data_IF_860701584945
#
_entry.id   IF_860701584945
#
_cell.length_a   1.000
_cell.length_b   1.000
_cell.length_c   1.000
_cell.angle_alpha   90.00
_cell.angle_beta   90.00
_cell.angle_gamma   90.00
#
_symmetry.space_group_name_H-M   'P 1'
#
loop_
_entity.id
_entity.type
_entity.pdbx_description
1 polymer ?
#
# COMPACT_ATOMS: atom_id res chain seq x y z
N UNK A 1 2.95 24.85 3.02
CA UNK A 1 3.90 23.72 2.74
C UNK A 1 2.79 22.64 1.90
N UNK A 2 3.14 22.75 0.73
CA UNK A 2 2.63 21.16 0.25
C UNK A 2 3.47 20.26 0.62
N UNK A 3 2.44 19.08 1.10
CA UNK A 3 3.26 18.25 1.94
C UNK A 3 3.22 17.26 0.80
N UNK A 4 4.85 16.62 0.76
CA UNK A 4 5.23 15.86 -0.07
C UNK A 4 4.65 14.23 -0.34
N UNK A 5 4.81 13.59 -0.92
CA UNK A 5 4.65 12.41 -1.06
C UNK A 5 5.75 11.45 0.03
N UNK A 6 6.87 12.47 0.18
CA UNK A 6 7.89 11.33 0.92
C UNK A 6 7.22 11.62 2.72
N UNK A 7 6.89 12.70 2.60
CA UNK A 7 6.01 13.35 3.83
C UNK A 7 4.91 12.37 4.36
N UNK A 8 3.62 11.91 3.57
CA UNK A 8 2.96 11.03 3.44
C UNK A 8 3.48 9.39 3.43
N UNK A 9 4.49 9.09 2.90
CA UNK A 9 4.65 7.83 3.36
C UNK A 9 5.61 7.78 4.32
N UNK A 10 6.00 8.96 4.90
CA UNK A 10 6.81 8.58 6.50
C UNK A 10 5.61 8.35 7.48
N UNK A 11 4.92 9.32 7.20
CA UNK A 11 3.79 9.38 8.08
C UNK A 11 3.05 7.36 8.12
N UNK A 12 2.37 7.15 6.68
CA UNK A 12 1.91 5.79 6.69
C UNK A 12 2.74 4.74 7.51
N UNK A 13 4.15 5.13 7.67
CA UNK A 13 4.94 3.86 7.87
C UNK A 13 5.23 4.27 9.44
N UNK A 14 4.79 5.38 9.99
CA UNK A 14 5.10 5.10 11.31
C UNK A 14 6.56 5.59 11.76
N UNK A 15 7.30 5.88 10.40
CA UNK A 15 8.85 6.49 11.15
C UNK A 15 9.42 7.31 11.84
N UNK A 16 8.26 7.84 12.86
CA UNK A 16 8.73 8.76 13.92
C UNK A 16 8.53 8.10 14.88
N UNK A 17 7.39 7.14 15.37
CA UNK A 17 7.23 5.96 16.20
C UNK A 17 8.27 4.82 16.06
N UNK A 18 8.34 4.04 14.74
CA UNK A 18 8.92 3.07 14.28
C UNK A 18 9.92 3.34 13.21
N UNK A 19 11.25 3.86 13.51
CA UNK A 19 12.17 4.17 12.45
C UNK A 19 12.70 2.86 11.90
N UNK A 20 12.63 2.64 10.57
CA UNK A 20 12.83 1.28 10.17
C UNK A 20 13.48 2.04 8.47
N UNK A 21 13.25 2.84 7.69
CA UNK A 21 13.79 2.99 6.70
C UNK A 21 14.30 4.59 6.58
N UNK A 22 15.50 4.98 5.87
CA UNK A 22 15.81 6.27 5.90
C UNK A 22 15.73 7.07 4.62
N UNK A 23 15.19 8.24 4.58
CA UNK A 23 15.15 8.97 3.65
C UNK A 23 15.37 8.73 2.53
N UNK A 24 16.41 8.22 1.99
CA UNK A 24 16.59 7.85 0.42
C UNK A 24 16.36 6.21 0.20
N UNK A 25 15.91 5.28 1.00
CA UNK A 25 15.20 4.35 0.78
C UNK A 25 13.91 4.29 1.00
N UNK A 26 13.50 5.50 1.01
CA UNK A 26 11.73 5.98 0.85
C UNK A 26 11.77 6.66 -0.35
N UNK A 27 12.54 7.53 -0.55
CA UNK A 27 12.14 7.59 -1.68
C UNK A 27 12.75 6.85 -3.40
N UNK A 28 13.59 5.70 -2.71
CA UNK A 28 13.95 4.60 -3.81
C UNK A 28 12.94 3.83 -3.87
N UNK A 29 11.84 3.39 -2.20
CA UNK A 29 10.47 2.81 -2.72
C UNK A 29 9.34 3.60 -3.65
N UNK A 30 9.32 5.25 -2.93
CA UNK A 30 8.41 5.73 -4.21
C UNK A 30 8.68 5.76 -5.36
N UNK A 31 9.97 5.63 -5.65
CA UNK A 31 10.44 5.54 -7.20
C UNK A 31 9.79 4.07 -8.04
N UNK A 32 10.46 2.83 -7.24
CA UNK A 32 9.99 1.78 -8.07
C UNK A 32 8.83 1.29 -7.43
N UNK A 33 7.75 2.07 -7.02
CA UNK A 33 6.00 1.88 -6.94
C UNK A 33 5.68 2.85 -7.90
N UNK A 34 6.25 3.90 -8.59
CA UNK A 34 5.25 4.56 -9.90
C UNK A 34 4.98 6.14 -9.22
N UNK A 35 6.24 6.08 -7.74
CA UNK A 35 5.19 7.20 -7.08
C UNK A 35 3.66 7.06 -6.71
N UNK A 36 3.52 5.33 -6.27
CA UNK A 36 2.19 5.62 -5.87
C UNK A 36 2.45 5.26 -4.38
N UNK A 37 1.73 6.25 -3.57
CA UNK A 37 2.30 6.28 -1.93
C UNK A 37 1.51 5.14 -1.39
N UNK A 38 0.28 4.64 -1.91
CA UNK A 38 -0.41 3.50 -1.34
C UNK A 38 0.11 2.07 -1.72
N UNK A 39 0.70 2.27 -2.91
CA UNK A 39 1.35 1.14 -3.21
C UNK A 39 3.13 0.81 -2.54
N UNK A 40 3.70 1.79 -2.22
CA UNK A 40 5.19 2.20 -1.57
C UNK A 40 4.45 1.73 -0.09
N UNK A 41 3.24 2.52 0.27
CA UNK A 41 3.44 2.40 2.18
C UNK A 41 2.94 0.24 2.23
N UNK A 42 2.36 -0.31 1.38
CA UNK A 42 2.06 -1.68 1.33
C UNK A 42 3.38 -2.31 1.41
N UNK A 43 4.08 -1.74 0.75
CA UNK A 43 5.54 -2.49 0.37
C UNK A 43 6.47 -2.63 1.76
N UNK A 44 6.09 -1.28 2.59
CA UNK A 44 7.10 -0.58 3.74
C UNK A 44 6.44 -1.16 4.41
N UNK A 45 4.99 -1.76 4.92
CA UNK A 45 4.48 -2.47 5.64
C UNK A 45 5.03 -3.63 5.79
N UNK A 46 4.72 -4.46 4.46
CA UNK A 46 5.25 -5.91 4.30
C UNK A 46 6.28 -5.93 4.76
N UNK A 47 8.01 -4.92 4.55
CA UNK A 47 9.19 -4.84 5.13
C UNK A 47 9.20 -5.04 6.88
N UNK A 48 8.56 -4.25 7.66
CA UNK A 48 8.52 -4.23 8.43
C UNK A 48 7.92 -5.60 9.19
N UNK A 49 6.72 -5.62 8.58
CA UNK A 49 6.41 -6.79 9.38
C UNK A 49 7.46 -8.20 9.11
N UNK A 50 8.46 -8.32 8.22
CA UNK A 50 9.02 -9.47 7.83
C UNK A 50 10.25 -9.48 8.94
N UNK A 51 10.65 -8.09 9.24
CA UNK A 51 11.83 -8.14 10.16
C UNK A 51 11.41 -8.44 11.64
N UNK A 52 10.25 -8.46 12.14
CA UNK A 52 9.38 -8.36 13.25
C UNK A 52 9.72 -10.07 13.83
N UNK A 53 9.51 -10.73 13.16
CA UNK A 53 9.08 -12.51 13.12
C UNK A 53 10.72 -12.81 13.67
N UNK A 54 11.56 -11.94 13.89
CA UNK A 54 12.89 -12.96 14.00
C UNK A 54 13.57 -12.06 15.58
N UNK A 55 13.32 -11.75 16.32
CA UNK A 55 14.25 -11.48 17.70
C UNK A 55 14.22 -13.04 18.43
N UNK A 56 15.35 -13.22 18.36
CA UNK A 56 15.77 -14.45 19.10
C UNK A 56 16.73 -13.78 20.81
N UNK A 57 16.09 -13.82 21.56
CA UNK A 57 16.74 -13.56 22.35
C UNK A 57 17.08 -14.70 23.49
N UNK A 58 18.16 -15.69 23.30
CA UNK A 58 18.10 -17.02 23.95
C UNK A 58 17.44 -17.95 23.53
N UNK A 59 16.82 -18.75 24.80
CA UNK A 59 16.13 -19.94 24.71
C UNK A 59 14.59 -19.49 24.94
N UNK A 60 14.10 -18.16 24.73
CA UNK A 60 12.89 -17.59 24.64
C UNK A 60 12.31 -16.87 23.44
N UNK A 61 11.60 -17.72 22.87
CA UNK A 61 11.30 -17.20 21.71
C UNK A 61 9.78 -16.16 21.91
N UNK A 62 10.15 -14.96 22.33
CA UNK A 62 8.32 -14.23 22.36
C UNK A 62 8.35 -13.67 20.92
N UNK A 63 7.20 -14.34 20.38
CA UNK A 63 6.48 -13.77 19.32
C UNK A 63 6.30 -12.16 19.43
N UNK A 64 6.88 -11.50 18.66
CA UNK A 64 6.33 -10.09 18.57
C UNK A 64 5.30 -10.09 17.78
N UNK A 65 4.46 -9.42 18.80
CA UNK A 65 2.90 -9.12 18.31
C UNK A 65 3.16 -8.32 16.87
N UNK A 66 4.27 -7.58 16.68
CA UNK A 66 4.27 -6.40 16.17
C UNK A 66 3.98 -6.93 14.11
N UNK A 67 4.51 -7.85 14.23
CA UNK A 67 4.36 -8.55 12.66
C UNK A 67 2.92 -8.31 12.23
N UNK A 68 1.94 -9.07 13.38
CA UNK A 68 0.43 -9.17 12.40
C UNK A 68 0.10 -7.74 12.29
N UNK A 69 0.38 -6.36 13.33
CA UNK A 69 0.11 -5.31 13.09
C UNK A 69 0.69 -4.46 11.47
N UNK A 70 1.64 -4.55 11.21
CA UNK A 70 2.20 -4.70 10.10
C UNK A 70 1.67 -5.27 9.07
N UNK A 71 1.23 -6.62 9.24
CA UNK A 71 0.99 -7.15 8.17
C UNK A 71 -0.70 -6.63 7.93
N UNK A 72 -1.70 -6.43 8.40
CA UNK A 72 -3.28 -6.05 9.17
C UNK A 72 -2.86 -4.57 8.25
N UNK A 73 -2.24 -3.56 8.59
CA UNK A 73 -1.83 -2.15 7.94
C UNK A 73 -1.61 -2.46 6.07
N UNK A 74 -0.65 -3.62 6.28
CA UNK A 74 -0.53 -4.05 4.36
C UNK A 74 -1.71 -4.53 3.95
N UNK A 75 -2.52 -5.16 4.56
CA UNK A 75 -3.42 -5.34 3.67
C UNK A 75 -5.05 -4.52 3.43
N UNK A 76 -5.16 -3.55 4.17
CA UNK A 76 -5.96 -2.29 4.04
C UNK A 76 -4.86 -1.06 2.81
N UNK A 77 -3.59 -0.73 3.28
CA UNK A 77 -3.00 -0.48 2.14
C UNK A 77 -3.10 -1.12 0.90
N UNK A 78 -3.19 -2.74 0.40
CA UNK A 78 -3.24 -2.92 -1.02
C UNK A 78 -4.93 -2.73 -1.28
N UNK A 79 -5.74 -3.06 -0.61
CA UNK A 79 -6.94 -2.89 -1.00
C UNK A 79 -7.21 -1.24 -1.58
N UNK A 80 -7.09 -0.33 -0.37
CA UNK A 80 -6.97 1.05 -1.00
C UNK A 80 -6.25 1.07 -2.39
N UNK A 81 -5.40 0.57 -2.70
CA UNK A 81 -4.82 0.84 -3.58
C UNK A 81 -5.09 0.18 -5.23
N UNK A 82 -5.95 -1.03 -5.02
CA UNK A 82 -6.98 -1.97 -5.78
C UNK A 82 -8.17 -1.02 -5.92
N UNK A 83 -8.92 -0.55 -5.02
CA UNK A 83 -9.62 -0.04 -5.26
C UNK A 83 -9.62 1.78 -5.98
N UNK A 84 -8.04 2.22 -5.98
CA UNK A 84 -8.09 3.39 -6.55
C UNK A 84 -7.86 2.81 -8.14
N UNK A 85 -7.26 1.84 -8.32
CA UNK A 85 -6.89 1.54 -9.75
C UNK A 85 -7.93 0.95 -10.60
N UNK A 86 -9.20 0.36 -9.53
CA UNK A 86 -10.37 0.19 -10.20
C UNK A 86 -11.57 1.25 -10.60
N UNK A 87 -11.37 2.53 -9.46
CA UNK A 87 -11.77 3.69 -10.12
C UNK A 87 -11.04 4.10 -11.55
N UNK A 88 -10.05 4.17 -11.94
CA UNK A 88 -8.90 4.76 -12.99
C UNK A 88 -9.45 3.93 -13.75
N UNK A 89 -9.85 2.52 -13.75
CA UNK A 89 -10.12 1.81 -15.17
C UNK A 89 -11.47 1.79 -15.54
N UNK A 90 -12.26 2.03 -14.83
CA UNK A 90 -13.77 2.10 -14.73
C UNK A 90 -14.55 3.18 -15.73
N UNK A 91 -13.98 4.06 -15.77
CA UNK A 91 -14.27 5.57 -16.39
C UNK A 91 -14.16 5.61 -18.47
N UNK A 92 -14.07 4.35 -18.63
CA UNK A 92 -13.31 3.76 -20.17
C UNK A 92 -15.11 2.92 -20.72
N UNK A 93 -15.84 2.68 -19.78
CA UNK A 93 -17.06 1.83 -20.39
C UNK A 93 -18.60 2.91 -20.25
N UNK A 94 -18.22 3.08 -22.28
CA UNK A 94 -19.08 3.99 -22.73
C UNK A 94 -20.77 3.33 -23.04
N UNK A 95 -21.89 3.99 -21.64
CA UNK A 95 -22.87 3.32 -22.09
C UNK A 95 -23.09 2.50 -23.61
N UNK A 96 -23.44 0.84 -23.52
CA UNK A 96 -23.65 0.56 -24.48
C UNK A 96 -25.32 0.81 -24.84
N UNK A 97 -25.56 1.56 -25.56
CA UNK A 97 -27.18 1.73 -25.96
C UNK A 97 -26.89 0.48 -27.18
N UNK A 98 -27.24 -0.89 -27.20
CA UNK A 98 -28.12 -2.14 -27.83
C UNK A 98 -28.92 -1.59 -27.49
N UNK A 99 -30.16 -0.74 -28.41
CA UNK A 99 -31.42 -0.74 -29.12
C UNK A 99 -31.46 -1.69 -30.19
N UNK A 100 -32.29 -2.85 -30.43
CA UNK A 100 -32.57 -3.59 -31.10
C UNK A 100 -34.08 -2.98 -31.19
N UNK A 101 -34.35 -2.22 -33.16
CA UNK A 101 -35.33 -2.13 -33.67
C UNK A 101 -36.37 -3.29 -33.64
N UNK A 102 -37.86 -3.15 -33.02
CA UNK A 102 -38.43 -4.09 -33.16
C UNK A 102 -39.49 -3.92 -34.53
N UNK A 103 -39.38 -3.53 -35.49
CA UNK A 103 -40.07 -3.38 -37.04
C UNK A 103 -38.85 -4.20 -37.94
N UNK A 104 -38.61 -4.92 -38.05
CA UNK A 104 -37.68 -5.27 -39.57
C UNK A 104 -38.46 -7.00 -39.86
N UNK A 105 -39.33 -6.75 -40.36
CA UNK A 105 -39.97 -7.96 -41.66
C UNK A 105 -40.81 -9.12 -41.53
#
# INVERSE_FOLDING_TARGET
MSITNLDKLKLNLQEEEYPYFTDEQLVMLLESNENNVLKASWRGCLLKGATDDCIKIGPIETKSSNSSYWLSLADIYKTDYLEEKSKNETTNTGYKTSMIRVDGQ
#
